data_IF_409212624378
#
_entry.id   IF_409212624378
#
_cell.length_a   1.000
_cell.length_b   1.000
_cell.length_c   1.000
_cell.angle_alpha   90.00
_cell.angle_beta   90.00
_cell.angle_gamma   90.00
#
_symmetry.space_group_name_H-M   'P 1'
#
loop_
_entity.id
_entity.type
_entity.pdbx_description
1 polymer ?
#
# COMPACT_ATOMS: atom_id res chain seq x y z
N UNK A 1 -5.86 0.01 5.39
CA UNK A 1 -5.45 -1.09 5.20
C UNK A 1 -5.44 -2.44 5.95
N UNK A 2 -5.14 -1.94 7.62
CA UNK A 2 -5.15 -2.61 8.63
C UNK A 2 -6.34 -3.61 8.88
N UNK A 3 -7.59 -3.32 8.31
CA UNK A 3 -8.55 -3.59 8.68
C UNK A 3 -9.18 -4.79 7.49
N UNK A 4 -8.36 -4.90 6.42
CA UNK A 4 -8.95 -5.52 5.43
C UNK A 4 -7.74 -6.38 5.73
N UNK A 5 -6.55 -6.98 5.60
CA UNK A 5 -5.67 -7.28 6.47
C UNK A 5 -6.18 -8.66 7.37
N UNK A 6 -6.79 -7.95 8.87
CA UNK A 6 -7.00 -8.45 9.55
C UNK A 6 -8.10 -9.57 9.25
N UNK A 7 -9.21 -8.97 8.23
CA UNK A 7 -10.43 -9.68 7.68
C UNK A 7 -9.81 -11.10 6.89
N UNK A 8 -8.82 -10.76 6.08
CA UNK A 8 -7.92 -11.67 5.00
C UNK A 8 -7.70 -13.01 6.38
N UNK A 9 -6.69 -12.38 7.27
CA UNK A 9 -6.55 -13.51 8.02
C UNK A 9 -7.47 -13.63 9.17
N UNK A 10 -8.55 -13.28 9.47
CA UNK A 10 -9.38 -13.82 9.83
C UNK A 10 -10.25 -14.99 8.67
N UNK A 11 -10.46 -14.42 7.85
CA UNK A 11 -10.47 -16.06 6.89
C UNK A 11 -9.94 -16.83 6.68
N UNK A 12 -8.94 -16.69 6.46
CA UNK A 12 -7.25 -17.68 6.11
C UNK A 12 -7.45 -18.71 7.46
N UNK A 13 -7.88 -18.10 9.05
CA UNK A 13 -7.63 -18.74 10.28
C UNK A 13 -8.88 -19.34 10.85
N UNK A 14 -10.35 -18.84 10.33
CA UNK A 14 -11.76 -18.99 10.50
C UNK A 14 -12.02 -20.41 9.54
N UNK A 15 -11.81 -20.67 8.72
CA UNK A 15 -11.66 -22.24 7.95
C UNK A 15 -11.31 -23.67 8.41
N UNK A 16 -9.93 -23.39 9.66
CA UNK A 16 -9.05 -24.52 9.95
C UNK A 16 -9.65 -25.33 11.48
N UNK A 17 -9.73 -26.20 10.85
CA UNK A 17 -10.37 -26.81 12.16
C UNK A 17 -8.94 -28.30 12.14
N UNK A 18 -8.15 -28.25 11.56
CA UNK A 18 -6.63 -28.88 11.64
C UNK A 18 -5.39 -27.72 11.65
N UNK A 19 -4.59 -28.98 12.82
CA UNK A 19 -3.46 -28.06 12.81
C UNK A 19 -2.43 -28.07 11.75
N UNK A 20 -2.08 -26.46 11.68
CA UNK A 20 -0.98 -26.08 10.64
C UNK A 20 0.32 -26.80 10.57
N UNK A 21 0.18 -27.51 8.90
CA UNK A 21 1.31 -28.19 8.70
C UNK A 21 2.49 -27.32 8.37
N UNK A 22 3.50 -27.39 8.12
CA UNK A 22 4.54 -26.87 8.42
C UNK A 22 4.14 -26.10 7.12
N UNK A 23 4.23 -27.11 5.76
CA UNK A 23 3.88 -26.53 4.98
C UNK A 23 2.92 -25.40 4.13
N UNK A 24 1.56 -25.42 4.90
CA UNK A 24 0.49 -24.64 4.83
C UNK A 24 1.04 -23.29 5.45
N UNK A 25 1.63 -23.16 6.61
CA UNK A 25 2.48 -22.34 7.67
C UNK A 25 3.33 -21.37 6.60
N UNK A 26 3.96 -21.95 5.86
CA UNK A 26 5.09 -21.17 5.42
C UNK A 26 4.29 -20.89 3.90
N UNK A 27 3.63 -20.74 3.46
CA UNK A 27 2.13 -20.96 2.55
C UNK A 27 1.80 -19.51 2.96
N UNK A 28 1.41 -19.14 4.13
CA UNK A 28 0.44 -18.52 4.50
C UNK A 28 1.48 -17.44 4.90
N UNK A 29 3.13 -17.64 5.17
CA UNK A 29 4.19 -16.02 5.47
C UNK A 29 4.27 -15.99 4.27
N UNK A 30 4.31 -16.45 2.48
CA UNK A 30 4.81 -16.16 1.96
C UNK A 30 3.79 -15.59 0.91
N UNK A 31 2.64 -15.28 1.49
CA UNK A 31 1.31 -14.49 0.94
C UNK A 31 1.52 -13.22 1.65
N UNK A 32 1.73 -13.37 2.97
CA UNK A 32 2.12 -11.80 3.64
C UNK A 32 3.33 -11.03 3.17
N UNK A 33 4.25 -11.95 2.95
CA UNK A 33 5.38 -11.15 2.24
C UNK A 33 5.03 -11.08 0.67
N UNK A 34 4.29 -11.13 -0.03
CA UNK A 34 3.73 -10.69 -1.49
C UNK A 34 3.09 -9.45 -0.96
N UNK A 35 2.09 -9.46 -0.16
CA UNK A 35 1.58 -8.20 0.62
C UNK A 35 2.15 -7.01 0.49
N UNK A 36 3.47 -7.12 1.57
CA UNK A 36 3.94 -6.32 2.18
C UNK A 36 4.74 -5.66 0.84
N UNK A 37 5.30 -6.35 0.22
CA UNK A 37 6.19 -5.91 -0.98
C UNK A 37 5.11 -5.18 -1.99
N UNK A 38 3.73 -5.56 -2.39
CA UNK A 38 2.72 -4.88 -3.00
C UNK A 38 2.74 -3.67 -2.55
N UNK A 39 2.36 -3.62 -1.36
CA UNK A 39 1.46 -2.31 -0.46
C UNK A 39 3.25 -1.47 -0.54
N UNK A 40 4.20 -1.62 0.06
CA UNK A 40 5.33 -1.09 0.15
C UNK A 40 5.64 -0.61 -1.19
N UNK A 41 5.62 -1.06 -2.18
CA UNK A 41 5.63 -0.68 -3.76
C UNK A 41 4.72 0.23 -4.07
N UNK A 42 3.61 0.25 -3.84
CA UNK A 42 2.23 1.28 -4.06
C UNK A 42 2.42 2.58 -3.46
N UNK A 43 3.14 2.51 -2.22
CA UNK A 43 3.34 3.92 -1.03
C UNK A 43 4.19 4.76 -1.62
N UNK A 44 5.10 4.13 -2.39
CA UNK A 44 5.99 4.68 -2.89
C UNK A 44 5.74 5.50 -4.28
N UNK A 45 4.63 4.87 -5.44
CA UNK A 45 3.89 5.47 -6.40
C UNK A 45 2.61 6.37 -6.22
N UNK A 46 2.16 6.40 -4.62
CA UNK A 46 1.45 7.28 -4.54
C UNK A 46 1.90 8.76 -4.08
N UNK A 47 3.33 8.41 -3.41
CA UNK A 47 4.29 9.76 -3.49
C UNK A 47 4.80 10.45 -4.18
N UNK A 48 5.20 9.53 -5.36
CA UNK A 48 5.09 10.56 -6.67
C UNK A 48 4.31 10.86 -7.40
N UNK A 49 3.27 10.24 -7.56
CA UNK A 49 1.59 11.10 -8.16
C UNK A 49 1.44 12.44 -7.31
N UNK A 50 1.54 12.13 -5.70
CA UNK A 50 1.48 13.47 -5.27
C UNK A 50 2.56 14.81 -5.10
N UNK A 51 4.00 14.29 -4.93
CA UNK A 51 4.69 15.10 -5.69
C UNK A 51 4.62 15.88 -6.72
N UNK A 52 4.35 15.01 -7.60
CA UNK A 52 4.03 15.85 -9.77
C UNK A 52 3.11 16.80 -9.12
N UNK A 53 1.85 16.31 -8.42
CA UNK A 53 0.71 17.29 -8.26
C UNK A 53 1.29 18.43 -7.70
N UNK A 54 1.82 18.67 -6.72
CA UNK A 54 2.32 19.87 -5.82
C UNK A 54 3.45 20.71 -6.78
N UNK A 55 4.21 20.24 -7.20
CA UNK A 55 5.40 20.61 -8.19
C UNK A 55 4.50 21.44 -9.26
N UNK A 56 3.34 20.77 -9.61
CA UNK A 56 2.69 21.44 -10.85
C UNK A 56 1.80 22.92 -9.96
N UNK A 57 1.63 22.87 -9.10
CA UNK A 57 0.69 23.95 -8.08
C UNK A 57 1.91 25.05 -7.84
N UNK A 58 2.90 24.62 -7.56
CA UNK A 58 3.61 25.89 -7.28
C UNK A 58 3.99 26.37 -8.15
N UNK A 59 4.11 25.60 -9.74
CA UNK A 59 4.87 26.32 -10.86
C UNK A 59 3.74 27.51 -11.02
N UNK A 60 2.44 26.60 -11.15
CA UNK A 60 1.38 27.90 -11.57
C UNK A 60 1.13 29.34 -10.61
N UNK A 61 1.18 29.26 -8.84
CA UNK A 61 1.46 30.05 -8.44
C UNK A 61 2.12 31.05 -8.57
N UNK A 62 3.97 30.77 -8.88
CA UNK A 62 4.72 31.55 -9.36
C UNK A 62 4.22 32.21 -10.45
N UNK A 63 3.95 31.66 -11.28
CA UNK A 63 3.77 32.19 -12.68
C UNK A 63 2.59 33.18 -12.64
N UNK A 64 1.45 32.93 -11.69
CA UNK A 64 0.47 34.05 -11.46
C UNK A 64 1.15 35.24 -11.05
N UNK A 65 2.18 34.90 -9.89
CA UNK A 65 2.52 35.91 -8.91
C UNK A 65 3.33 37.38 -10.06
N UNK A 66 4.62 36.27 -11.06
CA UNK A 66 5.11 36.95 -11.54
C UNK A 66 4.76 37.81 -12.13
N UNK A 67 2.78 37.64 -12.57
CA UNK A 67 2.98 38.09 -14.06
C UNK A 67 2.15 39.27 -13.34
N UNK A 68 1.43 39.65 -11.98
CA UNK A 68 0.76 40.63 -11.67
C UNK A 68 2.16 41.85 -11.19
N UNK A 69 3.27 41.97 -11.74
CA UNK A 69 4.14 42.80 -11.45
C UNK A 69 4.60 43.44 -12.26
#
# INVERSE_FOLDING_TARGET
>A
MAIIVGLLLRLYFHKRKTPMTVNSWFKGLFVMLIFVIIVSGFSRIDDIKQGEKEEFHDMDIYNIASKSK
#
